data_IF_316243697191
#
_entry.id   IF_316243697191
#
_cell.length_a   1.000
_cell.length_b   1.000
_cell.length_c   1.000
_cell.angle_alpha   90.00
_cell.angle_beta   90.00
_cell.angle_gamma   90.00
#
_symmetry.space_group_name_H-M   'P 1'
#
loop_
_entity.id
_entity.type
_entity.pdbx_description
1 polymer ?
#
# COMPACT_ATOMS: atom_id res chain seq x y z
N UNK A 1 -15.82 -20.07 -0.01
CA UNK A 1 -15.18 -19.16 -0.70
C UNK A 1 -16.46 -17.47 -1.44
N UNK A 2 -16.82 -18.49 -2.19
CA UNK A 2 -17.95 -16.95 -3.02
C UNK A 2 -18.67 -16.17 -2.06
N UNK A 3 -19.14 -16.63 -0.96
CA UNK A 3 -19.73 -16.21 -0.15
C UNK A 3 -19.38 -15.03 0.52
N UNK A 4 -17.76 -14.84 1.06
CA UNK A 4 -16.97 -14.16 1.61
C UNK A 4 -16.90 -12.78 0.57
N UNK A 5 -17.50 -12.86 -0.50
CA UNK A 5 -16.77 -11.74 -1.64
C UNK A 5 -18.98 -11.19 -1.62
N UNK A 6 -19.55 -11.74 -1.49
CA UNK A 6 -21.37 -11.60 -2.04
C UNK A 6 -22.18 -11.23 -0.52
N UNK A 7 -21.80 -11.38 0.44
CA UNK A 7 -22.38 -11.32 1.73
C UNK A 7 -22.45 -9.86 2.38
N UNK A 8 -23.07 -9.19 2.72
CA UNK A 8 -22.43 -8.16 4.33
C UNK A 8 -22.68 -8.72 5.02
N UNK A 9 -21.92 -7.92 5.69
CA UNK A 9 -21.64 -8.30 7.56
C UNK A 9 -20.77 -9.39 7.59
N UNK A 10 -19.85 -9.97 6.64
CA UNK A 10 -19.33 -11.32 6.85
C UNK A 10 -17.81 -11.02 7.49
N UNK A 11 -17.62 -10.51 6.95
CA UNK A 11 -15.74 -9.53 7.78
C UNK A 11 -15.93 -9.39 8.67
N UNK A 12 -16.70 -7.98 8.83
CA UNK A 12 -17.02 -7.49 10.35
C UNK A 12 -18.85 -7.14 9.76
N UNK A 13 -19.30 -6.56 11.36
CA UNK A 13 -20.58 -6.48 11.39
C UNK A 13 -20.70 -4.85 10.91
N UNK A 14 -21.32 -4.58 9.73
CA UNK A 14 -21.77 -3.69 8.87
C UNK A 14 -21.15 -3.49 8.10
N UNK A 15 -20.07 -4.59 7.24
CA UNK A 15 -19.50 -4.60 6.01
C UNK A 15 -20.22 -4.75 5.02
N UNK A 16 -20.56 -3.90 4.35
CA UNK A 16 -21.02 -4.32 2.56
C UNK A 16 -20.29 -5.75 2.12
N UNK A 17 -20.78 -6.20 0.98
CA UNK A 17 -20.38 -7.02 0.18
C UNK A 17 -19.65 -6.80 -0.71
N UNK A 18 -18.33 -7.31 -1.16
CA UNK A 18 -17.08 -6.59 -1.95
C UNK A 18 -18.26 -6.80 -3.38
N UNK A 19 -19.02 -7.61 -3.80
CA UNK A 19 -19.67 -7.48 -4.87
C UNK A 19 -20.49 -6.52 -5.00
N UNK A 20 -21.03 -5.57 -3.80
CA UNK A 20 -21.22 -3.97 -4.10
C UNK A 20 -20.92 -3.09 -4.67
N UNK A 21 -19.92 -3.36 -5.00
CA UNK A 21 -18.97 -2.58 -5.65
C UNK A 21 -18.41 -2.84 -6.90
N UNK A 22 -17.95 -4.22 -6.73
CA UNK A 22 -16.99 -5.08 -7.70
C UNK A 22 -17.89 -6.35 -8.44
N UNK A 23 -19.02 -5.83 -9.33
CA UNK A 23 -20.08 -7.22 -9.65
C UNK A 23 -20.03 -7.13 -10.93
N UNK A 24 -18.93 -6.55 -11.61
CA UNK A 24 -18.73 -7.06 -13.45
C UNK A 24 -17.44 -6.35 -13.23
N UNK A 25 -17.15 -7.34 -14.99
CA UNK A 25 -16.05 -6.58 -15.42
C UNK A 25 -16.74 -5.79 -16.56
N UNK A 26 -16.68 -4.33 -15.88
CA UNK A 26 -17.10 -3.11 -16.62
C UNK A 26 -16.74 -1.97 -15.86
N UNK A 27 -17.06 -1.03 -16.88
CA UNK A 27 -16.90 0.37 -16.65
C UNK A 27 -17.44 0.69 -15.16
N UNK A 28 -18.68 0.70 -14.80
CA UNK A 28 -18.97 1.01 -13.46
C UNK A 28 -19.23 0.01 -12.24
N UNK A 29 -18.23 -1.00 -12.89
CA UNK A 29 -17.47 -2.04 -11.46
C UNK A 29 -16.25 -0.74 -10.74
N UNK A 30 -15.71 -0.99 -9.79
CA UNK A 30 -14.41 -0.09 -9.60
C UNK A 30 -13.44 -1.52 -9.62
N UNK A 31 -12.35 -1.08 -10.26
CA UNK A 31 -11.45 -1.28 -10.97
C UNK A 31 -12.02 -2.63 -12.18
N UNK A 32 -12.90 -2.30 -12.59
CA UNK A 32 -13.61 -3.36 -14.31
C UNK A 32 -13.35 -4.25 -13.66
N UNK A 33 -13.45 -4.92 -12.09
CA UNK A 33 -13.58 -6.54 -11.48
C UNK A 33 -14.78 -6.60 -11.19
N UNK A 34 -14.99 -7.76 -11.07
CA UNK A 34 -16.00 -8.86 -10.62
C UNK A 34 -16.30 -9.92 -9.62
N UNK A 35 -16.42 -9.73 -8.68
CA UNK A 35 -15.84 -10.67 -7.30
C UNK A 35 -17.41 -11.12 -6.92
N UNK A 36 -18.54 -11.18 -8.18
CA UNK A 36 -19.33 -11.45 -7.91
C UNK A 36 -19.51 -13.43 -8.41
N UNK A 37 -18.66 -13.39 -9.14
CA UNK A 37 -18.43 -14.77 -9.83
C UNK A 37 -16.98 -15.61 -9.86
N UNK A 38 -16.93 -17.06 -9.98
CA UNK A 38 -15.47 -17.52 -10.22
C UNK A 38 -15.06 -17.00 -11.56
N UNK A 39 -15.70 -16.67 -12.46
CA UNK A 39 -15.29 -16.24 -14.07
C UNK A 39 -14.34 -14.63 -13.73
N UNK A 40 -15.38 -14.01 -12.98
CA UNK A 40 -14.86 -13.02 -12.27
C UNK A 40 -13.66 -12.49 -11.85
N UNK A 41 -13.66 -13.56 -10.70
CA UNK A 41 -12.25 -13.65 -9.55
C UNK A 41 -10.89 -14.24 -10.10
N UNK A 42 -11.17 -14.88 -11.07
CA UNK A 42 -9.82 -15.47 -12.26
C UNK A 42 -9.45 -14.25 -12.87
N UNK A 43 -10.62 -13.32 -13.79
CA UNK A 43 -10.01 -12.04 -14.77
C UNK A 43 -9.09 -10.82 -14.06
N UNK A 44 -9.85 -10.93 -12.58
CA UNK A 44 -9.23 -9.89 -11.74
C UNK A 44 -10.00 -8.62 -11.69
N UNK A 45 -8.69 -7.34 -11.90
CA UNK A 45 -9.34 -6.27 -11.94
C UNK A 45 -8.27 -5.35 -12.91
N UNK A 46 -8.95 -4.29 -13.78
CA UNK A 46 -8.81 -3.29 -14.98
C UNK A 46 -8.57 -3.66 -16.47
N UNK A 47 -9.64 -5.02 -16.71
CA UNK A 47 -9.67 -5.86 -17.35
C UNK A 47 -9.75 -5.14 -18.82
N UNK A 48 -9.98 -4.21 -18.91
CA UNK A 48 -10.70 -3.09 -20.05
C UNK A 48 -10.04 -2.06 -19.92
N UNK A 49 -9.50 -1.19 -19.01
CA UNK A 49 -8.69 -0.18 -19.42
C UNK A 49 -7.31 -0.70 -19.19
N UNK A 50 -7.18 -1.75 -19.16
CA UNK A 50 -5.19 -1.84 -19.24
C UNK A 50 -5.25 -3.74 -19.02
N UNK A 51 -5.38 -4.48 -20.57
CA UNK A 51 -5.65 -5.25 -20.94
C UNK A 51 -4.26 -6.45 -20.94
N UNK A 52 -3.99 -7.75 -19.88
CA UNK A 52 -5.26 -8.14 -19.84
C UNK A 52 -6.07 -8.32 -18.90
N UNK A 53 -5.63 -7.27 -17.78
CA UNK A 53 -6.02 -7.14 -16.48
C UNK A 53 -4.85 -7.36 -15.50
N UNK A 54 -5.55 -7.23 -14.30
CA UNK A 54 -4.57 -7.25 -12.46
C UNK A 54 -4.40 -8.65 -11.98
N UNK A 55 -4.20 -9.65 -11.74
CA UNK A 55 -4.22 -10.88 -11.15
C UNK A 55 -4.59 -10.64 -9.47
N UNK A 56 -5.32 -11.44 -8.94
CA UNK A 56 -5.62 -11.03 -7.57
C UNK A 56 -5.02 -11.73 -6.65
N UNK A 57 -4.65 -13.55 -7.34
CA UNK A 57 -4.02 -14.23 -5.99
C UNK A 57 -2.89 -14.38 -6.29
N UNK A 58 -1.86 -13.94 -7.17
CA UNK A 58 -0.26 -13.75 -6.88
C UNK A 58 -0.02 -14.68 -8.24
N UNK A 59 -1.05 -14.80 -9.53
CA UNK A 59 -0.53 -15.41 -10.52
C UNK A 59 0.41 -14.63 -11.44
N UNK A 60 1.49 -15.00 -11.88
CA UNK A 60 2.30 -14.40 -12.84
C UNK A 60 1.33 -13.27 -13.96
N UNK A 61 0.30 -13.80 -14.31
CA UNK A 61 -0.21 -13.29 -15.37
C UNK A 61 -1.36 -13.63 -15.22
N UNK A 62 -2.69 -13.24 -15.85
CA UNK A 62 -4.04 -13.66 -15.79
C UNK A 62 -4.33 -15.09 -16.84
N UNK A 63 -5.21 -15.59 -16.02
CA UNK A 63 -5.12 -17.24 -16.11
C UNK A 63 -4.27 -18.04 -16.04
N UNK A 64 -3.00 -17.51 -15.64
CA UNK A 64 -1.71 -19.00 -15.15
C UNK A 64 -2.15 -19.38 -13.95
N UNK A 65 -1.84 -20.13 -13.27
CA UNK A 65 -2.06 -21.07 -12.22
C UNK A 65 -0.85 -21.51 -11.36
N UNK A 66 0.11 -20.50 -11.37
CA UNK A 66 0.98 -20.47 -10.30
C UNK A 66 0.91 -19.12 -9.18
N UNK A 67 -0.42 -19.58 -8.66
CA UNK A 67 -0.70 -18.85 -7.46
C UNK A 67 0.09 -18.76 -6.38
N UNK A 68 0.67 -17.56 -6.33
CA UNK A 68 1.46 -17.06 -4.91
C UNK A 68 0.45 -15.89 -3.74
N UNK A 69 -0.05 -16.21 -2.94
CA UNK A 69 -1.15 -16.07 -1.93
C UNK A 69 -0.25 -15.03 -1.34
N UNK A 70 1.17 -15.57 -0.54
CA UNK A 70 1.83 -14.09 -0.05
C UNK A 70 2.13 -13.06 -0.93
N UNK A 71 2.48 -13.23 -2.20
CA UNK A 71 2.68 -12.06 -3.09
C UNK A 71 1.51 -11.50 -3.51
N UNK A 72 0.10 -11.87 -3.14
CA UNK A 72 -1.48 -11.18 -3.92
C UNK A 72 -1.78 -10.17 -3.42
N UNK A 73 -2.24 -9.42 -4.74
CA UNK A 73 -2.78 -8.09 -3.93
C UNK A 73 -4.16 -8.31 -3.49
N UNK A 74 -5.12 -9.43 -3.56
CA UNK A 74 -6.15 -9.64 -2.92
C UNK A 74 -5.90 -9.92 -1.42
N UNK A 75 -4.41 -10.73 -1.10
CA UNK A 75 -4.15 -10.70 0.47
C UNK A 75 -4.08 -9.36 1.05
N UNK A 76 -2.96 -8.80 0.02
CA UNK A 76 -2.50 -6.92 0.56
C UNK A 76 -3.70 -6.50 1.02
N UNK A 77 -4.72 -6.47 -0.09
CA UNK A 77 -6.06 -5.31 0.13
C UNK A 77 -6.71 -5.87 1.57
N UNK A 78 -7.16 -7.30 1.69
CA UNK A 78 -7.75 -7.58 2.80
C UNK A 78 -6.96 -7.73 4.17
N UNK A 79 -5.83 -7.52 4.37
CA UNK A 79 -5.07 -7.56 5.88
C UNK A 79 -4.31 -6.19 6.29
N UNK A 80 -3.25 -5.78 4.79
CA UNK A 80 -3.00 -4.91 5.51
C UNK A 80 -3.73 -3.08 5.51
N UNK A 81 -3.41 -2.54 6.63
CA UNK A 81 -3.75 -1.14 6.99
C UNK A 81 -3.24 -0.07 6.04
N UNK A 82 -3.66 0.78 5.47
CA UNK A 82 -2.81 1.85 5.23
C UNK A 82 -2.41 2.98 6.24
N UNK A 83 -1.10 2.77 5.58
CA UNK A 83 -0.39 3.88 6.40
C UNK A 83 0.17 5.11 6.01
N UNK A 84 0.36 6.77 7.30
CA UNK A 84 -0.03 6.28 8.10
C UNK A 84 -1.83 6.07 8.44
N UNK A 85 -1.69 5.23 9.59
CA UNK A 85 -3.27 5.14 10.29
C UNK A 85 -4.07 6.37 10.00
N UNK A 86 -5.36 6.54 10.08
CA UNK A 86 -6.41 7.61 10.06
C UNK A 86 -6.40 8.74 8.55
N UNK A 87 -6.13 7.59 7.60
CA UNK A 87 -6.88 8.12 5.74
C UNK A 87 -8.26 7.69 5.93
N UNK A 88 -8.88 8.80 5.37
CA UNK A 88 -10.15 8.42 5.40
C UNK A 88 -10.54 8.25 3.92
N UNK A 89 -11.26 6.84 4.23
CA UNK A 89 -11.71 5.82 2.85
C UNK A 89 -12.51 6.94 1.37
N UNK A 90 -11.68 7.51 0.28
CA UNK A 90 -12.30 7.96 -0.68
C UNK A 90 -12.58 6.95 -2.09
N UNK A 91 -13.35 6.55 -1.92
CA UNK A 91 -14.16 5.35 -3.14
C UNK A 91 -13.64 6.26 -4.89
N UNK A 92 -13.36 7.54 -4.39
CA UNK A 92 -12.83 8.07 -6.00
C UNK A 92 -11.03 7.58 -6.14
N UNK A 93 -10.30 6.65 -5.10
CA UNK A 93 -9.21 7.07 -4.79
C UNK A 93 -8.10 7.89 -5.51
N UNK A 94 -9.02 9.35 -4.71
CA UNK A 94 -8.09 10.57 -5.82
C UNK A 94 -7.25 11.04 -4.62
N UNK A 95 -7.15 10.54 -3.55
CA UNK A 95 -6.71 11.01 -2.16
C UNK A 95 -5.40 9.55 -2.19
N UNK A 96 -5.43 8.53 -2.68
CA UNK A 96 -4.20 7.06 -3.20
C UNK A 96 -2.82 8.08 -2.70
N UNK A 97 -2.35 8.34 -3.56
CA UNK A 97 -1.30 8.96 -3.58
C UNK A 97 -0.39 10.48 -2.91
N UNK A 98 -1.48 10.63 -1.63
CA UNK A 98 -0.99 11.26 -0.68
C UNK A 98 -1.28 13.08 -1.50
N UNK A 99 -1.37 14.11 -0.29
CA UNK A 99 -1.01 15.29 -0.52
C UNK A 99 0.00 15.73 -2.47
N UNK A 100 -0.58 16.52 -2.81
CA UNK A 100 -0.53 17.31 -3.79
C UNK A 100 0.54 18.23 -3.04
N UNK A 101 2.21 18.54 -4.06
CA UNK A 101 3.21 18.73 -3.42
C UNK A 101 3.41 20.21 -4.46
N UNK A 102 4.29 21.14 -3.76
CA UNK A 102 5.09 21.89 -4.55
C UNK A 102 6.35 21.51 -4.84
N UNK A 103 7.15 21.64 -6.20
CA UNK A 103 8.57 21.59 -6.29
C UNK A 103 9.03 22.38 -6.55
N UNK A 104 10.11 22.32 -6.31
CA UNK A 104 11.25 24.06 -6.10
C UNK A 104 12.82 24.05 -5.93
N UNK A 105 13.63 24.60 -6.46
CA UNK A 105 15.06 24.79 -5.98
C UNK A 105 15.59 24.57 -4.74
N UNK A 106 14.05 25.03 -3.55
CA UNK A 106 13.93 25.02 -2.37
C UNK A 106 13.52 23.28 -1.62
N UNK A 107 13.11 22.58 -2.62
CA UNK A 107 12.76 21.32 -1.81
C UNK A 107 11.50 20.94 -1.97
N UNK A 108 11.00 20.27 -1.15
CA UNK A 108 9.17 19.51 -1.71
C UNK A 108 8.53 20.34 -0.17
N UNK A 109 7.29 21.08 -1.17
CA UNK A 109 6.57 21.34 -0.03
C UNK A 109 4.82 20.81 -0.42
N UNK A 110 4.59 20.22 0.85
CA UNK A 110 2.92 19.01 0.52
C UNK A 110 1.76 20.87 0.65
N UNK A 111 0.86 20.20 0.14
CA UNK A 111 -0.49 20.88 -0.29
C UNK A 111 -1.81 20.64 0.43
N UNK A 112 -1.92 21.44 1.44
CA UNK A 112 -2.74 20.60 2.35
C UNK A 112 -4.05 20.15 2.11
N UNK A 113 -5.07 18.79 2.05
CA UNK A 113 -6.32 18.95 1.34
C UNK A 113 -6.37 19.07 0.18
N UNK A 114 -4.98 19.16 -0.42
CA UNK A 114 -5.47 19.03 -2.24
C UNK A 114 -4.87 17.70 -2.63
N UNK A 115 -5.58 16.61 -3.14
CA UNK A 115 -5.24 15.11 -3.81
C UNK A 115 -5.34 15.15 -5.39
N UNK A 116 -4.94 13.97 -5.78
CA UNK A 116 -4.96 13.79 -7.42
C UNK A 116 -4.02 14.26 -8.28
N UNK A 117 -3.25 15.41 -7.72
CA UNK A 117 -2.12 15.69 -8.49
C UNK A 117 -1.09 15.05 -9.32
N UNK A 118 -0.19 15.38 -10.31
CA UNK A 118 0.90 14.34 -10.70
C UNK A 118 2.08 14.43 -9.63
N UNK A 119 2.26 16.19 -9.67
CA UNK A 119 3.11 16.18 -8.43
C UNK A 119 3.01 15.73 -6.92
N UNK A 120 2.88 14.52 -5.95
CA UNK A 120 2.33 14.13 -5.13
C UNK A 120 3.61 13.38 -4.37
N UNK A 121 3.24 13.10 -2.66
CA UNK A 121 3.65 13.01 -1.90
C UNK A 121 4.42 11.35 -1.58
N UNK A 122 3.53 10.35 -2.48
CA UNK A 122 4.66 9.06 -3.31
C UNK A 122 5.26 8.98 -4.10
N UNK A 123 4.89 10.44 -5.18
CA UNK A 123 5.83 9.98 -6.24
C UNK A 123 6.82 11.08 -6.43
N UNK A 124 7.51 11.64 -5.20
CA UNK A 124 8.58 12.04 -4.39
C UNK A 124 9.43 10.63 -4.33
N UNK A 125 8.82 10.17 -3.32
CA UNK A 125 9.58 8.84 -2.62
C UNK A 125 9.72 7.77 -4.28
N UNK A 126 8.75 7.61 -5.22
CA UNK A 126 8.79 6.51 -5.91
C UNK A 126 10.15 7.39 -7.36
N UNK A 127 10.86 8.63 -7.07
CA UNK A 127 11.25 9.15 -8.26
C UNK A 127 12.42 8.92 -7.78
N UNK A 128 13.01 9.24 -6.35
CA UNK A 128 13.94 8.83 -5.10
C UNK A 128 14.19 6.96 -5.54
N UNK A 129 13.67 6.14 -5.57
CA UNK A 129 13.48 5.03 -5.71
C UNK A 129 13.94 4.74 -7.27
N UNK A 130 13.33 4.94 -7.95
CA UNK A 130 13.62 4.87 -9.01
C UNK A 130 15.02 5.25 -9.94
N UNK A 131 15.49 6.43 -9.43
CA UNK A 131 16.70 6.83 -9.28
C UNK A 131 17.86 6.08 -8.85
N UNK A 132 17.19 5.23 -7.98
CA UNK A 132 18.58 4.37 -7.13
C UNK A 132 18.29 4.41 -5.57
N UNK A 133 17.68 5.57 -5.18
CA UNK A 133 17.52 5.14 -4.17
C UNK A 133 18.44 6.03 -2.91
N UNK A 134 19.55 7.39 -3.57
CA UNK A 134 20.77 7.56 -3.49
C UNK A 134 21.01 8.39 -1.76
N UNK A 135 21.45 7.96 -1.01
CA UNK A 135 21.93 8.58 0.32
C UNK A 135 22.01 10.69 -0.31
N UNK A 136 23.35 10.45 -1.09
CA UNK A 136 23.46 11.86 -1.13
C UNK A 136 23.35 12.70 -2.14
N UNK A 137 23.45 11.65 -3.42
CA UNK A 137 22.75 12.34 -4.66
C UNK A 137 21.98 12.70 -5.04
N UNK A 138 21.55 13.45 -5.73
CA UNK A 138 20.60 14.12 -6.19
C UNK A 138 19.28 13.33 -7.19
N UNK A 139 18.46 13.54 -7.49
CA UNK A 139 17.39 12.97 -8.25
C UNK A 139 16.09 13.64 -8.77
N UNK A 140 15.69 13.90 -10.19
CA UNK A 140 15.24 14.58 -10.78
C UNK A 140 13.95 14.17 -10.18
N UNK A 141 12.60 15.53 -9.52
CA UNK A 141 11.46 15.04 -9.22
C UNK A 141 10.71 16.81 -9.74
N UNK A 142 9.80 16.55 -11.00
CA UNK A 142 9.16 17.77 -11.71
C UNK A 142 10.38 18.23 -12.27
N UNK A 143 10.44 19.99 -12.48
CA UNK A 143 11.26 20.74 -12.53
C UNK A 143 12.22 20.69 -11.55
N UNK A 144 12.87 19.90 -10.59
CA UNK A 144 13.85 20.57 -9.36
C UNK A 144 14.81 18.84 -9.11
N UNK A 145 15.69 19.56 -8.81
CA UNK A 145 16.64 18.47 -8.37
C UNK A 145 16.91 18.13 -6.54
N UNK A 146 16.50 17.28 -6.30
CA UNK A 146 16.05 16.78 -4.81
C UNK A 146 17.16 15.84 -4.11
N UNK A 147 16.76 15.85 -2.75
CA UNK A 147 17.73 15.06 -2.59
C UNK A 147 17.22 14.14 -1.28
N UNK A 148 17.44 12.86 -0.44
CA UNK A 148 16.90 12.18 0.24
C UNK A 148 16.85 12.65 1.66
N UNK A 149 17.44 13.57 2.50
CA UNK A 149 17.88 14.17 3.82
C UNK A 149 16.75 15.53 3.62
N UNK A 150 16.53 15.83 2.75
CA UNK A 150 15.67 17.17 2.59
C UNK A 150 14.13 16.89 2.31
N UNK A 151 14.14 16.32 1.21
CA UNK A 151 12.99 16.31 0.83
C UNK A 151 12.35 14.45 0.39
N UNK A 152 12.87 13.57 0.85
CA UNK A 152 12.39 12.20 1.10
C UNK A 152 11.55 12.08 2.94
N UNK A 153 13.30 12.07 3.50
CA UNK A 153 12.80 11.79 4.80
C UNK A 153 11.88 12.39 5.82
N UNK A 154 11.68 13.88 5.29
CA UNK A 154 10.76 14.29 6.11
C UNK A 154 9.08 13.33 5.88
N UNK A 155 9.41 13.08 4.76
CA UNK A 155 7.63 12.16 4.67
C UNK A 155 7.69 10.93 5.52
N UNK A 156 8.78 10.52 6.05
CA UNK A 156 8.37 9.56 6.87
C UNK A 156 8.84 10.14 8.65
N UNK A 157 9.53 10.90 8.81
CA UNK A 157 10.12 11.40 10.12
C UNK A 157 9.25 12.96 10.61
N UNK A 158 8.29 13.70 9.66
CA UNK A 158 7.29 14.31 9.93
C UNK A 158 5.64 14.60 9.81
N UNK A 159 5.14 14.96 11.15
CA UNK A 159 3.67 15.21 11.08
C UNK A 159 3.10 15.76 9.53
N UNK A 160 1.80 15.56 9.06
CA UNK A 160 0.93 16.08 8.40
C UNK A 160 1.72 15.88 6.80
N UNK A 161 2.09 15.15 6.43
CA UNK A 161 2.84 15.16 4.84
C UNK A 161 2.16 14.22 4.28
N UNK A 162 1.22 13.32 4.96
CA UNK A 162 0.54 12.47 4.12
C UNK A 162 -1.14 12.41 3.91
N UNK A 163 -1.76 13.33 5.38
CA UNK A 163 -2.75 14.28 5.02
C UNK A 163 -3.07 14.74 6.02
N UNK A 164 -3.74 15.94 6.31
CA UNK A 164 -4.48 16.49 7.42
C UNK A 164 -4.20 16.13 8.79
N UNK A 165 -3.33 16.13 9.64
CA UNK A 165 -3.11 16.10 11.14
C UNK A 165 -2.47 14.38 11.13
N UNK A 166 -2.18 14.00 9.78
CA UNK A 166 -1.49 12.71 9.99
C UNK A 166 0.22 12.50 10.85
N UNK A 167 0.01 11.53 11.77
CA UNK A 167 1.35 11.38 12.35
C UNK A 167 2.33 11.15 11.84
N UNK A 168 3.68 11.33 12.10
CA UNK A 168 5.19 10.41 12.14
C UNK A 168 5.11 8.97 11.53
N UNK A 169 5.78 8.63 10.64
CA UNK A 169 5.73 7.35 10.62
C UNK A 169 6.73 6.18 11.27
N UNK A 170 7.48 7.62 12.24
CA UNK A 170 8.79 7.41 13.14
C UNK A 170 8.24 7.07 15.00
N UNK A 171 6.54 7.50 14.97
CA UNK A 171 5.76 7.26 16.19
C UNK A 171 5.73 6.03 16.47
N UNK A 172 5.83 5.22 15.70
CA UNK A 172 5.96 3.37 15.31
C UNK A 172 6.97 3.05 14.84
N UNK A 173 7.71 3.37 14.20
CA UNK A 173 8.81 3.00 13.72
C UNK A 173 10.26 3.58 14.04
N UNK A 174 10.72 3.66 14.75
CA UNK A 174 12.07 4.15 15.44
C UNK A 174 13.30 3.85 15.90
N UNK A 175 12.90 2.59 15.32
CA UNK A 175 14.37 2.08 15.56
C UNK A 175 14.37 0.67 15.16
N UNK A 176 15.58 -0.21 15.18
CA UNK A 176 15.69 -1.79 14.52
C UNK A 176 15.56 -2.83 16.03
N UNK A 177 14.65 -2.22 16.85
CA UNK A 177 13.99 -3.36 18.29
C UNK A 177 12.81 -3.86 18.01
N UNK A 178 12.79 -4.48 18.69
CA UNK A 178 11.30 -5.16 19.37
C UNK A 178 10.09 -4.35 19.65
N UNK A 179 10.54 -3.34 20.40
CA UNK A 179 9.88 -2.12 20.46
C UNK A 179 9.02 -1.41 19.17
N UNK A 180 9.89 -1.36 18.29
CA UNK A 180 9.47 -1.03 17.04
C UNK A 180 8.76 -1.59 16.17
N UNK A 181 7.35 -0.92 15.93
CA UNK A 181 6.78 -2.23 15.67
C UNK A 181 7.00 -2.75 13.73
N UNK A 182 7.33 -3.65 13.82
CA UNK A 182 7.72 -4.67 12.96
C UNK A 182 9.31 -4.46 12.80
N UNK A 183 10.17 -4.41 14.35
CA UNK A 183 11.37 -3.98 14.40
C UNK A 183 11.96 -2.96 13.22
N UNK A 184 11.47 -1.93 12.98
CA UNK A 184 11.84 -1.36 11.89
C UNK A 184 11.87 0.15 12.10
N UNK A 185 13.18 0.76 11.69
CA UNK A 185 13.35 2.32 11.39
C UNK A 185 13.22 2.68 10.44
N UNK A 186 12.56 3.89 10.17
CA UNK A 186 12.06 5.01 9.29
C UNK A 186 12.66 6.30 9.97
N UNK A 187 13.92 6.31 10.76
CA UNK A 187 14.17 7.55 11.18
C UNK A 187 15.71 8.52 10.44
N UNK A 188 15.91 7.22 9.69
CA UNK A 188 17.49 7.58 8.70
C UNK A 188 17.28 6.33 7.47
N UNK A 189 18.64 7.01 6.74
CA UNK A 189 18.51 6.35 5.39
C UNK A 189 19.14 5.10 5.43
N UNK A 190 20.16 4.47 6.60
CA UNK A 190 20.41 2.86 6.94
C UNK A 190 19.35 1.98 7.66
N UNK A 191 18.45 2.89 8.44
CA UNK A 191 16.90 2.55 8.80
C UNK A 191 16.22 1.96 7.60
N UNK A 192 15.89 2.97 6.57
CA UNK A 192 14.82 3.11 5.42
C UNK A 192 15.20 1.78 5.02
N UNK A 193 17.09 1.48 4.42
CA UNK A 193 17.15 0.37 3.68
C UNK A 193 17.54 -0.51 4.40
N UNK A 194 17.59 -0.75 6.08
CA UNK A 194 17.54 -2.19 6.64
C UNK A 194 16.10 -2.61 6.88
N UNK A 195 15.24 -1.97 6.15
CA UNK A 195 13.67 -2.56 6.20
C UNK A 195 12.95 -2.50 7.28
N UNK A 196 11.99 -3.82 7.07
CA UNK A 196 11.07 -4.09 8.28
C UNK A 196 11.58 -5.78 8.76
N UNK A 197 11.35 -6.45 10.02
CA UNK A 197 11.58 -7.68 10.65
C UNK A 197 13.10 -7.81 10.67
N UNK A 198 13.72 -6.89 11.03
CA UNK A 198 15.10 -7.26 10.64
C UNK A 198 16.11 -8.26 11.84
N UNK A 199 15.33 -8.30 12.94
CA UNK A 199 15.39 -9.23 14.47
C UNK A 199 15.39 -10.45 14.37
N UNK A 200 13.47 -10.60 13.32
CA UNK A 200 13.23 -11.72 12.88
C UNK A 200 13.74 -12.78 12.26
N UNK A 201 13.44 -14.19 11.49
CA UNK A 201 13.28 -14.98 11.15
C UNK A 201 12.51 -15.27 9.88
N UNK A 202 12.77 -15.77 8.49
CA UNK A 202 14.07 -14.86 8.11
C UNK A 202 14.28 -13.62 8.75
N UNK A 203 15.26 -12.83 8.39
CA UNK A 203 15.63 -11.17 8.88
C UNK A 203 15.42 -10.15 7.49
N UNK A 204 14.38 -9.28 7.91
CA UNK A 204 14.21 -8.18 6.61
C UNK A 204 13.52 -8.56 5.75
N UNK A 205 12.76 -7.29 5.07
CA UNK A 205 11.71 -7.44 4.87
C UNK A 205 11.93 -5.79 4.08
N UNK A 206 12.56 -6.06 2.77
CA UNK A 206 12.77 -4.84 2.01
C UNK A 206 11.78 -3.80 1.54
N UNK A 207 11.76 -2.55 1.72
CA UNK A 207 10.79 -1.84 1.81
C UNK A 207 9.99 -0.68 0.12
N UNK A 208 11.09 -0.92 -0.40
CA UNK A 208 11.68 -0.61 -2.03
C UNK A 208 11.45 -1.43 -3.14
N UNK A 209 10.87 -2.78 -2.61
CA UNK A 209 10.98 -3.82 -3.70
C UNK A 209 12.08 -4.15 -4.32
N UNK A 210 13.10 -4.06 -3.37
CA UNK A 210 14.73 -4.96 -3.73
C UNK A 210 13.81 -6.61 -3.54
N UNK A 211 14.78 -7.53 -4.30
CA UNK A 211 14.52 -8.81 -4.24
C UNK A 211 14.77 -9.57 -2.42
N UNK A 212 16.11 -9.03 -1.90
CA UNK A 212 16.51 -8.78 -0.95
C UNK A 212 16.60 -7.40 0.03
N UNK A 213 16.89 -7.21 1.34
CA UNK A 213 17.26 -6.63 2.29
C UNK A 213 19.20 -5.92 2.00
N UNK A 214 19.18 -5.01 1.34
CA UNK A 214 20.70 -4.96 0.89
C UNK A 214 20.84 -4.80 -0.48
N UNK A 215 19.87 -5.22 -1.38
CA UNK A 215 19.80 -5.37 -3.03
C UNK A 215 19.51 -3.61 -3.57
N UNK A 216 20.08 -3.71 -4.56
CA UNK A 216 19.95 -2.19 -5.30
C UNK A 216 18.47 -2.77 -6.72
N UNK A 217 18.22 -3.36 -6.63
CA UNK A 217 17.58 -3.82 -7.66
C UNK A 217 16.09 -3.52 -6.97
N UNK A 218 15.76 -2.07 -7.08
CA UNK A 218 14.71 -1.46 -6.91
C UNK A 218 13.47 -1.70 -7.67
N UNK A 219 11.98 -2.11 -7.37
CA UNK A 219 10.79 -1.91 -7.99
C UNK A 219 9.75 -1.28 -7.13
N UNK A 220 9.73 -0.33 -7.61
CA UNK A 220 8.57 0.81 -6.93
C UNK A 220 7.14 0.43 -7.03
N UNK A 221 6.84 -0.38 -8.11
CA UNK A 221 5.46 -0.69 -8.34
C UNK A 221 5.23 -2.33 -7.64
N UNK A 222 6.01 -3.18 -7.29
CA UNK A 222 6.27 -4.27 -6.33
C UNK A 222 6.41 -4.03 -4.87
N UNK A 223 6.62 -2.74 -4.43
CA UNK A 223 7.28 -2.38 -2.87
C UNK A 223 6.48 -2.08 -2.37
N UNK A 224 6.43 -3.32 -0.99
CA UNK A 224 5.73 -3.13 0.29
C UNK A 224 5.65 -1.46 0.92
N UNK A 225 6.43 -0.39 0.70
CA UNK A 225 6.25 0.93 1.25
C UNK A 225 4.80 1.47 0.13
N UNK A 226 5.08 1.25 -0.52
CA UNK A 226 3.74 2.06 -1.69
C UNK A 226 2.37 1.40 -1.70
N UNK A 227 2.51 0.26 -1.37
CA UNK A 227 1.02 -0.79 -1.16
C UNK A 227 0.84 -0.33 0.50
N UNK A 228 1.85 0.02 1.45
CA UNK A 228 0.97 0.55 2.35
C UNK A 228 0.52 1.56 2.55
N UNK A 229 1.25 2.43 1.60
CA UNK A 229 0.89 4.03 1.59
C UNK A 229 -0.25 4.41 0.95
N UNK A 230 -0.39 3.70 -0.15
CA UNK A 230 -1.70 3.66 -1.12
C UNK A 230 -2.86 3.04 -0.94
N UNK A 231 -2.98 1.71 -0.73
CA UNK A 231 -3.38 0.70 -0.79
C UNK A 231 -4.67 0.46 0.71
N UNK A 232 -5.98 1.26 0.53
CA UNK A 232 -6.87 0.71 1.05
C UNK A 232 -6.99 -0.27 1.49
N UNK A 233 -7.37 -0.61 2.94
CA UNK A 233 -7.73 -2.11 2.97
C UNK A 233 -9.09 -2.31 3.21
N UNK A 234 -9.49 -3.81 2.65
CA UNK A 234 -11.09 -3.79 2.23
C UNK A 234 -11.20 -5.12 2.98
N UNK A 235 -12.89 -4.64 3.18
CA UNK A 235 -13.51 -3.78 3.08
C UNK A 235 -13.47 -2.67 3.51
N UNK A 236 -14.50 -1.47 2.75
CA UNK A 236 -13.51 0.04 4.04
C UNK A 236 -14.74 -0.68 4.89
N UNK A 237 -13.93 0.31 6.32
CA UNK A 237 -14.23 0.33 7.58
C UNK A 237 -14.17 -0.53 8.62
N UNK A 238 -12.83 -1.58 8.31
CA UNK A 238 -12.29 -1.83 9.20
C UNK A 238 -11.47 -0.79 10.05
N UNK A 239 -11.66 -1.15 11.66
CA UNK A 239 -10.48 -0.66 12.35
C UNK A 239 -9.32 -0.99 12.38
N UNK A 240 -8.62 0.17 12.48
CA UNK A 240 -6.97 0.40 12.50
C UNK A 240 -7.09 -0.33 14.20
N UNK A 241 -6.50 -2.03 13.91
CA UNK A 241 -5.73 -2.25 15.41
C UNK A 241 -4.21 -2.44 14.86
N UNK A 242 -3.38 -1.37 15.99
CA UNK A 242 -1.80 -1.64 16.08
C UNK A 242 -1.42 -2.73 16.54
N UNK A 243 -2.17 -3.68 17.08
CA UNK A 243 -1.59 -5.18 17.39
C UNK A 243 -1.77 -5.78 16.20
N UNK A 244 -2.00 -5.63 14.76
CA UNK A 244 -2.55 -6.25 14.28
C UNK A 244 -3.60 -7.58 14.49
N UNK A 245 -4.11 -7.76 15.60
CA UNK A 245 -4.80 -9.29 15.93
C UNK A 245 -6.30 -9.22 14.77
N UNK A 246 -6.68 -8.14 14.94
CA UNK A 246 -7.72 -8.58 13.68
C UNK A 246 -7.11 -8.43 12.20
N UNK A 247 -6.17 -8.42 11.67
CA UNK A 247 -5.34 -8.69 10.60
C UNK A 247 -5.97 -9.32 9.62
N UNK A 248 -6.38 -10.91 10.18
CA UNK A 248 -6.79 -11.94 9.26
C UNK A 248 -8.46 -12.06 9.28
N UNK A 249 -9.10 -11.41 9.40
CA UNK A 249 -10.26 -11.25 9.07
C UNK A 249 -10.85 -12.05 10.07
N UNK A 250 -12.35 -12.40 9.95
CA UNK A 250 -13.12 -12.86 10.69
C UNK A 250 -12.31 -14.58 10.73
N UNK A 251 -12.80 -15.19 12.46
CA UNK A 251 -12.22 -16.52 12.51
C UNK A 251 -14.01 -17.16 11.66
N UNK A 252 -13.56 -18.08 11.14
CA UNK A 252 -14.43 -19.00 10.16
C UNK A 252 -14.51 -20.45 10.95
N UNK A 253 -15.50 -20.69 11.18
CA UNK A 253 -15.72 -22.23 11.59
C UNK A 253 -15.68 -23.35 10.87
N UNK A 254 -15.31 -24.16 10.40
CA UNK A 254 -15.32 -25.39 9.67
C UNK A 254 -16.37 -26.16 9.61
N UNK A 255 -17.28 -26.14 8.69
CA UNK A 255 -18.72 -27.32 8.77
C UNK A 255 -19.61 -26.64 9.21
N UNK A 256 -20.12 -25.44 9.98
CA UNK A 256 -21.36 -24.22 10.01
C UNK A 256 -21.43 -23.56 8.70
N UNK A 257 -22.50 -23.75 7.85
CA UNK A 257 -22.78 -22.36 7.20
C UNK A 257 -23.42 -21.51 8.10
N UNK A 258 -23.07 -20.15 8.59
CA UNK A 258 -23.75 -19.30 9.10
C UNK A 258 -24.53 -18.72 7.94
#
# INVERSE_FOLDING_TARGET
VLPLFTENNLWFDGAQACSGCHFANSENSYHEMDLSSYAGLMLGGDVLSQPPGVPLFGESEISATDFDWDHSKLRGRLRNNRMPPGWEFDITEENRDGLCVEVSADGVSVLPGEYGCELNGVGVIAAWVDGGAPETDSFDYGDAQLNFERDVLPFVTEADMWFDGSQSCTGCHFANSESSYHEMDLSSYEGLMAGGDVLSSPPGVPLFGQSAVGETDYDWDHSKLKERLRNNRMAPGWDFDITEENRDGPMILAGTKQ
#
